data_IF_365898660624
#
_entry.id   IF_365898660624
#
_cell.length_a   1.000
_cell.length_b   1.000
_cell.length_c   1.000
_cell.angle_alpha   90.00
_cell.angle_beta   90.00
_cell.angle_gamma   90.00
#
_symmetry.space_group_name_H-M   'P 1'
#
loop_
_entity.id
_entity.type
_entity.pdbx_description
1 polymer ?
#
# COMPACT_ATOMS: atom_id res chain seq x y z
N UNK A 1 33.08 -59.79 16.60
CA UNK A 1 32.26 -59.73 15.52
C UNK A 1 30.93 -58.90 15.68
N UNK A 2 30.60 -57.47 14.21
CA UNK A 2 29.66 -56.72 14.78
C UNK A 2 28.30 -57.19 14.07
N UNK A 3 27.40 -56.83 14.69
CA UNK A 3 26.44 -56.38 14.06
C UNK A 3 25.36 -55.44 15.00
N UNK A 4 25.38 -54.45 14.49
CA UNK A 4 24.17 -53.66 13.92
C UNK A 4 22.78 -52.97 14.43
N UNK A 5 22.84 -51.43 14.47
CA UNK A 5 21.70 -50.68 14.77
C UNK A 5 20.51 -50.87 13.86
N UNK A 6 19.48 -51.05 14.45
CA UNK A 6 18.22 -50.25 14.11
C UNK A 6 17.26 -49.76 15.15
N UNK A 7 17.85 -48.34 15.03
CA UNK A 7 16.70 -47.15 15.90
C UNK A 7 16.11 -46.67 13.97
N UNK A 8 14.61 -47.36 14.13
CA UNK A 8 14.36 -46.25 13.22
C UNK A 8 13.01 -45.73 13.46
N UNK A 9 12.78 -44.57 13.62
CA UNK A 9 11.52 -43.80 12.92
C UNK A 9 10.43 -43.69 13.87
N UNK A 10 10.32 -42.63 14.66
CA UNK A 10 9.17 -41.65 15.12
C UNK A 10 9.57 -40.45 15.06
N UNK A 11 10.31 -39.42 13.81
CA UNK A 11 10.71 -38.42 13.89
C UNK A 11 9.49 -38.08 12.57
N UNK A 12 8.53 -38.09 12.78
CA UNK A 12 7.35 -37.10 11.67
C UNK A 12 6.42 -36.42 12.37
N UNK A 13 6.45 -35.09 11.34
CA UNK A 13 6.23 -33.68 11.01
C UNK A 13 5.26 -33.13 12.36
N UNK A 14 6.41 -31.91 13.09
CA UNK A 14 5.58 -30.89 13.39
C UNK A 14 6.34 -29.42 12.69
N UNK A 15 6.35 -29.88 11.53
CA UNK A 15 6.90 -28.59 10.62
C UNK A 15 5.15 -28.77 10.24
N UNK A 16 4.08 -28.15 10.89
CA UNK A 16 3.19 -27.32 10.88
C UNK A 16 3.43 -26.08 10.73
N UNK A 17 2.70 -26.15 9.41
CA UNK A 17 3.82 -24.37 8.81
C UNK A 17 3.55 -23.18 9.87
N UNK A 18 4.29 -23.02 10.73
CA UNK A 18 4.90 -21.67 10.44
C UNK A 18 4.32 -21.09 9.37
N UNK A 19 2.95 -20.55 8.41
CA UNK A 19 3.25 -19.38 7.70
C UNK A 19 3.38 -18.62 8.23
N UNK A 20 4.84 -17.87 8.25
CA UNK A 20 5.72 -16.63 8.82
C UNK A 20 5.11 -15.72 8.19
N UNK A 21 3.71 -15.32 8.98
CA UNK A 21 2.75 -13.75 8.46
C UNK A 21 4.18 -13.08 8.00
N UNK A 22 4.34 -13.09 6.73
CA UNK A 22 4.82 -11.88 6.08
C UNK A 22 4.76 -10.73 6.68
N UNK A 23 6.29 -9.82 7.43
CA UNK A 23 6.63 -9.06 8.68
C UNK A 23 5.90 -7.71 7.25
N UNK A 24 4.82 -6.99 8.02
CA UNK A 24 4.21 -6.32 7.24
C UNK A 24 5.06 -4.94 6.91
N UNK A 25 6.13 -4.62 6.89
CA UNK A 25 7.01 -3.82 6.68
C UNK A 25 7.90 -4.47 5.43
N UNK A 26 7.89 -5.73 5.05
CA UNK A 26 8.40 -6.54 4.07
C UNK A 26 7.32 -6.01 3.35
N UNK A 27 5.75 -6.52 3.17
CA UNK A 27 4.90 -6.32 2.73
C UNK A 27 5.13 -5.32 1.74
N UNK A 28 5.06 -3.92 2.80
CA UNK A 28 4.92 -2.47 2.51
C UNK A 28 6.01 -2.46 1.10
N UNK A 29 7.39 -2.73 1.38
CA UNK A 29 8.25 -2.62 0.73
C UNK A 29 8.35 -3.03 -0.78
N UNK A 30 7.82 -4.60 -0.58
CA UNK A 30 7.50 -5.13 -1.75
C UNK A 30 6.42 -4.56 -2.72
N UNK A 31 5.62 -4.20 -2.02
CA UNK A 31 4.53 -3.12 -2.90
C UNK A 31 4.56 -2.15 -4.09
N UNK A 32 3.85 -2.88 -5.12
CA UNK A 32 4.07 -1.75 -6.35
C UNK A 32 3.31 -0.60 -6.51
N UNK A 33 2.13 -1.09 -6.26
CA UNK A 33 1.29 -0.12 -5.98
C UNK A 33 0.55 -0.18 -4.48
N UNK A 34 -0.14 1.14 -3.97
CA UNK A 34 -0.42 1.19 -2.97
C UNK A 34 -2.08 1.95 -2.75
N UNK A 35 -3.23 1.40 -2.90
CA UNK A 35 -4.14 1.89 -2.90
C UNK A 35 -4.83 2.29 -1.55
N UNK A 36 -4.93 3.75 -1.64
CA UNK A 36 -5.03 4.32 -0.16
C UNK A 36 -6.50 5.29 0.09
N UNK A 37 -7.40 4.93 0.86
CA UNK A 37 -8.59 5.74 1.52
C UNK A 37 -8.49 6.42 2.84
N UNK A 38 -8.72 7.86 2.60
CA UNK A 38 -9.33 8.57 3.56
C UNK A 38 -9.95 7.80 5.15
N UNK A 39 -9.58 8.14 6.41
CA UNK A 39 -10.65 8.15 7.33
C UNK A 39 -11.10 9.32 7.69
N UNK A 40 -12.64 9.43 7.34
CA UNK A 40 -12.56 10.75 8.17
C UNK A 40 -13.10 10.23 9.67
N UNK A 41 -12.42 11.07 10.65
CA UNK A 41 -12.67 10.35 12.06
C UNK A 41 -11.69 9.46 12.93
N UNK A 42 -10.82 9.45 11.91
CA UNK A 42 -9.74 8.39 13.44
C UNK A 42 -9.21 9.34 14.48
N UNK A 43 -9.71 8.60 15.79
CA UNK A 43 -9.52 8.42 16.81
C UNK A 43 -8.44 7.45 17.43
N UNK A 44 -7.05 7.83 16.79
CA UNK A 44 -5.92 7.02 16.79
C UNK A 44 -5.41 7.26 18.45
N UNK A 45 -5.92 6.21 19.49
CA UNK A 45 -5.40 5.92 20.80
C UNK A 45 -4.17 5.01 20.26
N UNK A 46 -3.29 5.91 20.21
CA UNK A 46 -1.65 4.98 20.51
C UNK A 46 -1.51 4.52 21.77
N UNK A 47 -2.52 3.32 22.75
CA UNK A 47 -2.11 2.54 23.79
C UNK A 47 -0.81 1.58 23.34
N UNK A 48 0.29 1.30 24.22
CA UNK A 48 0.89 0.45 23.97
C UNK A 48 0.58 -1.00 23.68
N UNK A 49 -0.75 -1.57 23.71
CA UNK A 49 -1.28 -2.50 23.15
C UNK A 49 -2.30 -2.12 21.63
N UNK A 50 -1.69 -1.09 20.87
CA UNK A 50 -1.89 -0.88 19.61
C UNK A 50 -3.20 -1.23 19.03
N UNK A 51 -4.26 -1.44 19.40
CA UNK A 51 -5.69 -1.83 18.75
C UNK A 51 -6.22 -0.05 18.04
N UNK A 52 -6.17 -0.20 16.59
CA UNK A 52 -6.53 1.17 16.14
C UNK A 52 -8.33 0.33 15.12
N UNK A 53 -9.03 1.34 16.10
CA UNK A 53 -10.19 0.91 15.75
C UNK A 53 -11.13 2.12 15.00
N UNK A 54 -11.63 1.70 13.65
CA UNK A 54 -12.56 2.58 12.94
C UNK A 54 -13.82 2.91 12.91
N UNK A 55 -14.18 4.31 12.30
CA UNK A 55 -15.70 4.36 12.70
C UNK A 55 -15.74 5.64 12.10
N UNK A 56 -16.71 6.00 10.23
CA UNK A 56 -16.96 4.37 9.99
C UNK A 56 -16.44 3.40 9.36
N UNK A 57 -16.18 2.38 8.85
CA UNK A 57 -15.63 1.33 8.11
C UNK A 57 -14.72 1.86 7.01
N UNK A 58 -13.73 1.89 6.44
CA UNK A 58 -13.61 1.94 5.37
C UNK A 58 -13.99 1.14 4.01
N UNK A 59 -14.34 2.28 3.30
CA UNK A 59 -14.89 1.63 1.70
C UNK A 59 -13.33 0.92 1.32
N UNK A 60 -13.41 0.11 0.77
CA UNK A 60 -11.81 -0.14 0.51
C UNK A 60 -11.98 -0.42 -1.36
N UNK A 61 -13.19 -0.08 -1.60
CA UNK A 61 -13.70 -0.21 -3.13
C UNK A 61 -13.34 1.32 -3.79
N UNK A 62 -12.88 2.18 -2.96
CA UNK A 62 -13.11 3.51 -3.19
C UNK A 62 -12.06 4.36 -2.72
N UNK A 63 -10.70 4.06 -3.68
CA UNK A 63 -9.26 4.48 -3.22
C UNK A 63 -9.76 6.34 -3.53
N UNK A 64 -9.11 7.19 -2.47
CA UNK A 64 -9.19 8.37 -2.79
C UNK A 64 -7.72 8.76 -3.16
N UNK A 65 -6.55 7.99 -3.14
CA UNK A 65 -5.69 8.53 -3.23
C UNK A 65 -4.71 6.55 -3.81
N UNK A 66 -4.31 6.64 -4.81
CA UNK A 66 -3.13 5.77 -5.22
C UNK A 66 -1.58 6.06 -5.03
N UNK A 67 -0.69 5.39 -4.58
CA UNK A 67 0.53 5.58 -4.74
C UNK A 67 1.09 4.30 -5.80
N UNK A 68 1.61 4.71 -7.04
CA UNK A 68 2.23 4.09 -7.67
C UNK A 68 3.75 4.17 -7.98
N UNK A 69 4.67 2.86 -7.46
CA UNK A 69 6.12 3.11 -7.00
C UNK A 69 6.76 2.63 -8.52
N UNK A 70 6.91 3.37 -9.51
CA UNK A 70 7.41 3.47 -10.98
C UNK A 70 9.11 2.83 -10.83
N UNK A 71 9.62 3.45 -10.33
CA UNK A 71 11.23 2.92 -10.39
C UNK A 71 12.04 3.23 -8.93
N UNK A 72 11.82 2.09 -8.05
CA UNK A 72 12.26 2.15 -6.66
C UNK A 72 13.79 2.47 -6.62
N UNK A 73 14.55 1.92 -7.77
CA UNK A 73 15.95 2.18 -7.64
C UNK A 73 16.52 4.01 -8.16
N UNK A 74 15.57 4.74 -8.96
CA UNK A 74 15.51 5.68 -9.05
C UNK A 74 14.55 6.77 -7.95
N UNK A 75 14.19 6.75 -6.88
CA UNK A 75 13.31 6.59 -6.09
C UNK A 75 11.91 7.78 -6.85
N UNK A 76 11.44 7.02 -7.33
CA UNK A 76 10.36 7.66 -8.49
C UNK A 76 8.92 7.14 -8.17
N UNK A 77 7.95 7.69 -7.78
CA UNK A 77 6.80 7.38 -7.80
C UNK A 77 5.55 8.51 -8.79
N UNK A 78 4.29 7.46 -8.56
CA UNK A 78 3.17 8.71 -9.14
C UNK A 78 2.48 8.74 -8.03
N UNK A 79 1.80 10.00 -7.73
CA UNK A 79 0.49 10.04 -6.83
C UNK A 79 -0.74 10.29 -7.93
N UNK A 80 -1.51 9.75 -7.59
CA UNK A 80 -2.76 9.47 -8.40
C UNK A 80 -4.24 9.63 -7.55
N UNK A 81 -4.85 11.09 -7.89
CA UNK A 81 -5.73 11.58 -7.31
C UNK A 81 -6.64 11.97 -8.27
N UNK A 82 -7.77 11.82 -7.92
CA UNK A 82 -9.01 12.41 -8.99
C UNK A 82 -8.56 12.95 -10.45
N UNK A 83 -7.96 11.95 -10.49
CA UNK A 83 -7.76 11.66 -12.74
C UNK A 83 -6.54 12.08 -12.54
N UNK A 84 -5.88 12.87 -11.66
CA UNK A 84 -4.50 13.25 -11.62
C UNK A 84 -3.21 12.37 -11.27
N UNK A 85 -2.04 12.46 -12.62
CA UNK A 85 -1.13 11.59 -12.08
C UNK A 85 -0.12 12.63 -11.73
N UNK A 86 0.34 12.86 -10.99
CA UNK A 86 1.39 13.53 -10.37
C UNK A 86 2.82 13.10 -9.82
N UNK A 87 3.97 13.26 -11.02
CA UNK A 87 5.02 12.85 -10.28
C UNK A 87 5.49 12.90 -9.23
N UNK A 88 6.03 12.05 -8.54
CA UNK A 88 6.72 12.35 -7.19
C UNK A 88 8.09 11.68 -6.35
N UNK A 89 8.59 12.03 -5.84
CA UNK A 89 9.82 11.19 -5.16
C UNK A 89 9.79 10.56 -3.98
N UNK A 90 10.05 9.86 -4.40
CA UNK A 90 9.87 8.06 -3.27
C UNK A 90 11.12 8.25 -2.48
N UNK A 91 10.80 7.84 -1.22
CA UNK A 91 11.89 7.12 -0.01
C UNK A 91 11.64 6.39 0.78
N UNK A 92 12.07 4.94 0.40
CA UNK A 92 11.13 3.94 1.66
C UNK A 92 12.51 3.75 2.08
N UNK A 93 12.14 3.40 3.74
CA UNK A 93 12.51 2.50 4.55
C UNK A 93 12.43 1.30 4.76
N UNK A 94 12.30 0.54 5.94
CA UNK A 94 12.17 -0.39 6.37
C UNK A 94 10.81 -0.40 7.54
N UNK A 95 10.90 0.67 7.57
CA UNK A 95 9.71 1.18 8.81
C UNK A 95 8.79 2.18 8.31
N UNK A 96 8.84 2.56 6.73
CA UNK A 96 8.22 3.59 6.12
C UNK A 96 8.18 3.52 4.52
N UNK A 97 7.19 3.80 3.92
CA UNK A 97 7.32 4.59 2.50
C UNK A 97 6.75 5.82 2.46
N UNK A 98 7.55 6.96 2.19
CA UNK A 98 6.89 8.06 1.32
C UNK A 98 7.24 8.62 0.10
N UNK A 99 6.72 9.38 -0.19
CA UNK A 99 6.27 10.32 -1.17
C UNK A 99 5.88 11.63 -1.25
N UNK A 100 6.83 12.33 -2.06
CA UNK A 100 7.04 13.63 -2.32
C UNK A 100 6.11 13.93 -3.57
N UNK A 101 5.13 14.93 -3.70
CA UNK A 101 4.60 15.30 -5.28
C UNK A 101 4.41 16.93 -5.26
N UNK A 102 5.34 17.24 -6.54
CA UNK A 102 4.89 18.78 -6.30
C UNK A 102 4.07 19.13 -7.60
N UNK A 103 2.54 19.66 -7.12
CA UNK A 103 1.87 19.77 -8.32
C UNK A 103 1.83 21.18 -9.17
N UNK A 104 1.15 21.44 -10.28
CA UNK A 104 1.40 22.49 -11.17
C UNK A 104 1.20 23.88 -10.37
N UNK A 105 0.05 24.15 -9.59
CA UNK A 105 0.02 25.34 -9.21
C UNK A 105 1.18 25.70 -7.72
N UNK A 106 2.32 24.52 -7.96
CA UNK A 106 2.85 25.21 -6.74
C UNK A 106 2.99 24.37 -5.07
N UNK A 107 2.16 24.10 -5.37
CA UNK A 107 1.38 22.96 -4.21
C UNK A 107 2.05 21.63 -4.03
N UNK A 108 2.36 21.33 -2.57
CA UNK A 108 3.18 19.78 -2.22
C UNK A 108 2.50 18.92 -1.06
N UNK A 109 2.45 17.83 -1.65
CA UNK A 109 1.93 16.70 -1.37
C UNK A 109 2.87 15.70 -0.61
N UNK A 110 3.20 15.58 0.65
CA UNK A 110 3.92 14.31 0.79
C UNK A 110 2.67 13.67 1.87
N UNK A 111 2.83 11.91 1.01
CA UNK A 111 2.22 11.09 1.84
C UNK A 111 3.25 10.07 2.36
N UNK A 112 3.00 9.81 3.74
CA UNK A 112 3.91 8.60 4.09
C UNK A 112 2.95 7.96 4.78
N UNK A 113 3.52 6.47 4.38
CA UNK A 113 2.86 4.76 4.59
C UNK A 113 3.61 4.13 6.05
N UNK A 114 3.14 3.81 7.19
CA UNK A 114 3.27 2.92 7.79
C UNK A 114 2.89 1.42 8.21
N UNK A 115 4.14 0.73 7.82
CA UNK A 115 2.95 -0.97 8.60
C UNK A 115 2.71 -0.97 10.04
N UNK A 116 1.80 -1.59 10.00
CA UNK A 116 0.70 -1.87 11.47
C UNK A 116 1.51 -2.67 11.51
N UNK A 117 1.44 -3.06 13.15
CA UNK A 117 1.71 -4.44 13.67
C UNK A 117 1.52 -5.52 13.19
N UNK A 118 1.65 -6.69 13.00
CA UNK A 118 1.06 -8.04 12.95
C UNK A 118 -0.02 -8.36 13.86
N UNK A 119 -1.19 -8.51 12.97
CA UNK A 119 -2.40 -8.73 14.42
C UNK A 119 -2.94 -7.55 14.28
N UNK A 120 -2.68 -6.29 14.33
CA UNK A 120 -3.92 -5.11 14.38
C UNK A 120 -4.64 -4.98 13.32
N UNK A 121 -4.07 -5.01 11.74
CA UNK A 121 -4.99 -4.75 10.65
C UNK A 121 -3.94 -5.63 9.12
N UNK A 122 -4.85 -5.76 8.34
CA UNK A 122 -4.16 -6.07 7.18
C UNK A 122 -3.40 -4.81 6.62
N UNK A 123 -4.10 -4.11 7.03
CA UNK A 123 -4.21 -2.63 6.08
C UNK A 123 -2.53 -2.05 6.59
N UNK A 124 -2.24 -1.01 6.00
CA UNK A 124 -1.03 0.03 6.32
C UNK A 124 -1.74 1.14 6.58
N UNK A 125 -1.16 1.88 7.71
CA UNK A 125 -1.39 3.14 8.06
C UNK A 125 -0.94 4.45 7.32
N UNK A 126 -1.57 5.48 6.84
CA UNK A 126 -1.18 6.60 5.81
C UNK A 126 -1.35 7.89 6.75
N UNK A 127 -0.50 8.66 6.77
CA UNK A 127 -0.31 10.20 6.87
C UNK A 127 -0.20 10.76 5.58
N UNK A 128 -1.66 11.52 5.22
CA UNK A 128 -0.79 13.09 4.25
C UNK A 128 -1.15 13.96 4.65
N UNK A 129 -0.39 15.12 4.10
CA UNK A 129 -0.06 16.46 3.96
C UNK A 129 0.04 17.02 3.31
N UNK A 130 -0.78 17.83 2.57
CA UNK A 130 -0.79 18.92 1.43
C UNK A 130 -0.85 20.48 2.10
N UNK A 131 0.47 21.02 1.57
CA UNK A 131 0.55 22.21 1.66
C UNK A 131 0.53 22.79 0.17
N UNK A 132 -0.89 23.72 -0.15
CA UNK A 132 -1.19 24.69 -1.21
C UNK A 132 -0.68 26.29 -1.14
N UNK A 133 -0.96 26.62 -2.21
CA UNK A 133 -0.75 28.05 -2.49
C UNK A 133 -2.27 28.63 -2.10
N UNK A 134 -2.93 28.21 -1.57
CA UNK A 134 -4.57 28.64 -1.01
C UNK A 134 -3.95 29.98 0.18
N UNK A 135 -5.18 31.20 -0.06
CA UNK A 135 -5.12 32.28 0.72
C UNK A 135 -5.93 31.52 2.23
N UNK A 136 -6.49 30.52 2.09
CA UNK A 136 -7.02 30.04 3.65
C UNK A 136 -6.50 29.13 3.88
N UNK A 137 -6.77 28.70 5.60
CA UNK A 137 -5.94 27.76 6.37
C UNK A 137 -6.60 26.45 5.37
N UNK A 138 -5.86 25.48 4.95
CA UNK A 138 -6.56 24.17 4.76
C UNK A 138 -5.76 23.50 6.01
N UNK A 139 -6.47 21.94 6.09
CA UNK A 139 -6.05 20.94 6.60
C UNK A 139 -4.85 20.63 6.12
N UNK A 140 -3.63 21.01 7.10
CA UNK A 140 -3.01 20.60 7.15
C UNK A 140 -2.32 18.64 6.24
N UNK A 141 -2.95 18.03 7.53
CA UNK A 141 -2.56 16.51 7.54
C UNK A 141 -3.93 16.19 7.33
N UNK A 142 -3.87 14.69 6.83
CA UNK A 142 -5.25 14.15 6.77
C UNK A 142 -4.69 11.96 6.78
N UNK A 143 -5.30 11.82 7.81
CA UNK A 143 -5.17 9.71 7.90
C UNK A 143 -5.62 9.23 7.18
N UNK A 144 -5.37 8.00 6.45
CA UNK A 144 -6.30 7.05 6.33
C UNK A 144 -5.96 5.64 6.22
N UNK A 145 -5.65 4.61 5.56
CA UNK A 145 -5.25 3.51 5.00
C UNK A 145 -4.74 3.02 3.90
N UNK A 146 -3.80 2.18 3.76
CA UNK A 146 -3.72 1.62 2.24
C UNK A 146 -2.93 0.28 2.03
N UNK A 147 -3.65 -0.20 1.26
CA UNK A 147 -3.25 -1.79 1.32
C UNK A 147 -2.54 -1.86 -0.40
N UNK A 148 -2.01 -3.11 -0.38
CA UNK A 148 -1.45 -3.12 -1.61
C UNK A 148 -2.18 -2.94 -2.97
N UNK A 149 -2.33 -2.32 -4.05
CA UNK A 149 -3.35 -2.81 -4.95
C UNK A 149 -2.74 -3.64 -5.85
N UNK A 150 -3.88 -4.16 -6.69
CA UNK A 150 -3.22 -5.13 -7.87
C UNK A 150 -3.19 -4.00 -8.96
N UNK A 151 -2.83 -4.11 -9.70
CA UNK A 151 -2.24 -3.55 -10.93
C UNK A 151 -3.61 -3.97 -12.02
N UNK A 152 -4.70 -2.48 -12.30
CA UNK A 152 -5.91 -2.95 -12.94
C UNK A 152 -5.35 -3.50 -14.16
N UNK A 153 -5.77 -4.28 -15.02
CA UNK A 153 -5.11 -4.96 -15.87
C UNK A 153 -5.43 -4.16 -17.39
N UNK A 154 -4.90 -4.07 -18.08
CA UNK A 154 -4.58 -2.61 -19.50
C UNK A 154 -6.29 -2.95 -19.89
N UNK A 155 -7.07 -2.34 -20.28
CA UNK A 155 -8.75 -2.65 -20.96
C UNK A 155 -8.31 -3.76 -22.17
N UNK A 156 -9.51 -4.38 -22.61
CA UNK A 156 -8.93 -5.19 -23.28
C UNK A 156 -9.16 -4.42 -24.95
N UNK A 157 -8.32 -4.75 -26.11
CA UNK A 157 -8.27 -4.67 -27.14
C UNK A 157 -9.62 -3.94 -27.67
N UNK A 158 -9.46 -2.90 -28.57
CA UNK A 158 -11.07 -2.87 -29.06
C UNK A 158 -11.42 -3.77 -30.30
N UNK A 159 -12.61 -4.87 -30.57
CA UNK A 159 -12.47 -5.52 -31.37
C UNK A 159 -12.00 -5.24 -33.02
N UNK A 160 -11.61 -6.38 -33.73
CA UNK A 160 -11.30 -5.85 -35.12
C UNK A 160 -12.59 -5.12 -35.75
N UNK A 161 -12.02 -3.87 -36.83
CA UNK A 161 -12.69 -4.06 -37.51
C UNK A 161 -13.98 -4.72 -38.69
N UNK A 162 -15.68 -4.75 -38.34
CA UNK A 162 -16.01 -5.27 -38.99
C UNK A 162 -15.28 -5.65 -40.45
N UNK A 163 -15.35 -6.70 -41.35
CA UNK A 163 -14.82 -6.91 -42.95
C UNK A 163 -15.82 -5.89 -43.91
N UNK A 164 -15.74 -4.96 -44.54
CA UNK A 164 -16.08 -4.35 -45.35
C UNK A 164 -16.71 -5.21 -46.34
N UNK A 165 -18.05 -5.63 -46.43
CA UNK A 165 -18.76 -6.25 -47.40
C UNK A 165 -18.54 -5.55 -48.86
N UNK A 166 -18.05 -6.24 -49.70
CA UNK A 166 -17.90 -5.87 -51.12
C UNK A 166 -19.27 -6.03 -51.49
N UNK A 167 -20.08 -5.01 -52.08
CA UNK A 167 -21.02 -4.81 -52.97
C UNK A 167 -20.58 -4.88 -54.38
#
# INVERSE_FOLDING_TARGET
MQRLLAVTGLALALTAGLARAEEPSQALFAAARLACAYSQGMNAVFTPQGRVSLKPPLDPNTPGLTIAIVDRAKNRAVLEEDDLETPGVLMATPSSLSVMARYPDGGVTVVTVYPVHSGASDNFLMVSSRHGVGNEPQMSQRYGFCRPGVETPPPPPPPPPAPKGHS
#
